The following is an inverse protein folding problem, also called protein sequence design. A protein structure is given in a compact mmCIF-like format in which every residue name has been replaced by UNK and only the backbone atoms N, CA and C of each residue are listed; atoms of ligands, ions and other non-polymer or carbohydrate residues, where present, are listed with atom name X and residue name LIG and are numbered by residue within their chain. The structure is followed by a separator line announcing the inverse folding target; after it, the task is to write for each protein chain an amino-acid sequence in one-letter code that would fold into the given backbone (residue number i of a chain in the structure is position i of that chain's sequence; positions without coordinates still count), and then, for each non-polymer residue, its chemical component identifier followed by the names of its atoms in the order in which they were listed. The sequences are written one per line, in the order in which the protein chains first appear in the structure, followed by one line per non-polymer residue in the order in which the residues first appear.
data_IF_835639457639
#
_entry.id   IF_835639457639
#
_cell.length_a   1.000
_cell.length_b   1.000
_cell.length_c   1.000
_cell.angle_alpha   90.00
_cell.angle_beta   90.00
_cell.angle_gamma   90.00
#
_symmetry.space_group_name_H-M   'P 1'
#
loop_
_entity.id
_entity.type
_entity.pdbx_description
1 polymer ?
#
# COMPACT_ATOMS: atom_id res chain seq x y z
N UNK A 1 -25.02 8.11 1.51
CA UNK A 1 -25.44 7.06 0.28
C UNK A 1 -24.20 6.47 0.05
N UNK A 2 -24.19 5.22 0.61
CA UNK A 2 -22.62 4.26 0.92
C UNK A 2 -21.59 4.47 -0.33
N UNK A 3 -20.57 4.92 0.22
CA UNK A 3 -19.31 5.03 -0.74
C UNK A 3 -19.19 3.84 -1.41
N UNK A 4 -18.97 3.88 -2.88
CA UNK A 4 -18.70 2.59 -3.36
C UNK A 4 -17.30 1.84 -3.31
N UNK A 5 -16.44 3.07 -3.00
CA UNK A 5 -14.92 2.57 -2.83
C UNK A 5 -15.00 1.99 -1.12
N UNK A 6 -15.79 2.22 -0.19
CA UNK A 6 -15.66 1.97 0.51
C UNK A 6 -16.35 0.13 0.76
N UNK A 7 -17.09 0.06 0.00
CA UNK A 7 -17.63 -1.70 -0.16
C UNK A 7 -16.53 -2.18 -0.89
N UNK A 8 -15.72 -1.49 -1.24
CA UNK A 8 -14.53 -2.46 -2.86
C UNK A 8 -13.39 -2.99 -1.72
N UNK A 9 -13.30 -2.11 -0.60
CA UNK A 9 -12.69 -2.46 0.90
C UNK A 9 -13.01 -3.65 1.91
N UNK A 10 -14.28 -3.96 1.64
CA UNK A 10 -14.76 -5.40 2.22
C UNK A 10 -14.46 -6.35 1.53
N UNK A 11 -14.77 -5.99 0.60
CA UNK A 11 -14.04 -7.14 -0.98
C UNK A 11 -13.14 -8.65 -0.42
N UNK A 12 -11.89 -7.41 -0.56
CA UNK A 12 -10.90 -8.51 0.32
C UNK A 12 -10.93 -8.81 1.81
N UNK A 13 -10.41 -10.12 2.17
CA UNK A 13 -10.10 -10.19 3.41
C UNK A 13 -9.15 -10.16 4.28
N UNK A 14 -8.96 -10.36 5.32
CA UNK A 14 -7.64 -10.27 6.15
C UNK A 14 -6.94 -11.33 5.63
N UNK A 15 -5.41 -11.33 5.87
CA UNK A 15 -4.71 -12.35 5.14
C UNK A 15 -4.26 -11.72 3.62
N UNK A 16 -5.04 -10.82 2.96
CA UNK A 16 -4.74 -10.69 1.74
C UNK A 16 -4.17 -9.44 1.37
N UNK A 17 -3.31 -9.88 0.39
CA UNK A 17 -2.47 -8.78 -0.32
C UNK A 17 -3.01 -8.15 -1.50
N UNK A 18 -3.52 -6.91 -1.36
CA UNK A 18 -3.77 -6.32 -2.69
C UNK A 18 -2.67 -5.45 -3.28
N UNK A 19 -2.55 -5.75 -4.38
CA UNK A 19 -1.84 -4.28 -5.18
C UNK A 19 -2.71 -3.92 -6.15
N UNK A 20 -2.48 -2.27 -5.79
CA UNK A 20 -3.13 -1.17 -6.67
C UNK A 20 -2.19 -0.69 -7.45
N UNK A 21 -2.30 -0.48 -8.96
CA UNK A 21 -1.00 -0.07 -10.04
C UNK A 21 -2.45 1.05 -10.34
N UNK A 22 -1.48 2.52 -10.47
CA UNK A 22 -1.79 3.86 -10.91
C UNK A 22 -0.31 4.62 -12.00
N UNK A 23 -1.12 4.96 -12.91
CA UNK A 23 -0.36 6.28 -13.65
C UNK A 23 -0.28 7.09 -12.49
N UNK A 24 1.07 7.72 -13.14
CA UNK A 24 1.20 9.36 -12.45
C UNK A 24 0.31 10.38 -12.14
N UNK A 25 -0.59 10.39 -11.00
CA UNK A 25 -1.31 11.08 -10.71
C UNK A 25 -1.67 11.18 -8.94
N UNK A 26 -3.14 11.65 -8.61
CA UNK A 26 -3.19 11.95 -7.44
C UNK A 26 -4.17 10.14 -6.57
N UNK A 27 -4.49 9.56 -7.74
CA UNK A 27 -5.09 8.15 -6.96
C UNK A 27 -4.09 7.93 -5.85
N UNK A 28 -2.99 7.49 -5.40
CA UNK A 28 -2.32 7.21 -4.17
C UNK A 28 -3.02 7.84 -2.63
N UNK A 29 -3.32 9.43 -3.18
CA UNK A 29 -3.56 10.14 -2.08
C UNK A 29 -4.78 9.78 -1.68
N UNK A 30 -5.85 10.01 -2.58
CA UNK A 30 -7.07 9.40 -2.27
C UNK A 30 -7.61 7.82 -1.63
N UNK A 31 -6.98 7.09 -2.58
CA UNK A 31 -6.72 6.01 -1.75
C UNK A 31 -6.67 5.78 -0.32
N UNK A 32 -5.40 6.44 0.04
CA UNK A 32 -5.05 6.58 1.37
C UNK A 32 -5.97 7.22 2.34
N UNK A 33 -7.19 8.37 1.66
CA UNK A 33 -7.92 8.90 2.14
C UNK A 33 -8.72 8.25 2.31
N UNK A 34 -9.05 7.29 1.38
CA UNK A 34 -10.25 6.33 1.66
C UNK A 34 -10.07 5.21 2.41
N UNK A 35 -8.64 4.76 2.56
CA UNK A 35 -8.71 3.86 3.54
C UNK A 35 -8.16 4.36 4.91
N UNK A 36 -7.97 5.47 5.42
CA UNK A 36 -7.82 6.16 6.64
C UNK A 36 -9.48 6.12 7.14
N UNK A 37 -10.52 6.66 6.30
CA UNK A 37 -11.99 6.87 6.26
C UNK A 37 -12.40 5.33 6.70
N UNK A 38 -12.76 4.34 5.92
CA UNK A 38 -12.58 2.85 5.63
C UNK A 38 -12.65 2.37 7.26
N UNK A 39 -10.85 2.42 7.80
CA UNK A 39 -10.32 2.04 8.87
C UNK A 39 -11.22 2.53 9.76
N UNK A 40 -11.31 4.08 9.54
CA UNK A 40 -12.01 4.80 11.40
C UNK A 40 -13.55 4.21 11.43
N UNK A 41 -13.90 4.11 10.09
CA UNK A 41 -15.96 3.60 10.24
C UNK A 41 -16.06 1.88 11.01
N UNK A 42 -14.78 1.59 10.39
CA UNK A 42 -14.44 -0.10 11.22
C UNK A 42 -14.05 -0.16 11.98
N UNK A 43 -13.57 0.79 13.01
CA UNK A 43 -12.37 0.73 14.22
C UNK A 43 -11.36 0.04 14.39
N UNK A 44 -10.69 -0.35 12.98
CA UNK A 44 -9.87 -1.27 12.15
C UNK A 44 -8.36 -0.30 12.53
N UNK A 45 -7.01 -0.40 13.28
CA UNK A 45 -6.03 -0.04 12.92
C UNK A 45 -5.44 -0.27 11.87
N UNK A 46 -4.22 0.88 11.62
CA UNK A 46 -4.15 1.34 10.07
C UNK A 46 -2.40 1.66 10.94
N UNK A 47 -1.51 0.69 9.80
CA UNK A 47 -0.19 0.58 9.71
C UNK A 47 0.51 1.01 8.67
N UNK A 48 0.86 2.23 8.60
CA UNK A 48 1.27 2.43 7.12
C UNK A 48 3.09 2.32 7.11
N UNK A 49 3.50 1.55 5.93
CA UNK A 49 4.45 1.39 5.70
C UNK A 49 5.43 2.67 4.71
N UNK A 50 6.16 3.55 5.14
CA UNK A 50 6.64 4.80 4.77
C UNK A 50 7.88 4.30 4.18
N UNK A 51 8.40 4.23 2.88
CA UNK A 51 9.45 3.48 2.33
C UNK A 51 10.16 4.97 1.68
N UNK A 52 11.01 5.49 1.99
CA UNK A 52 11.83 6.59 1.12
C UNK A 52 11.10 8.23 1.62
N UNK A 53 10.29 8.38 2.37
CA UNK A 53 9.66 9.43 2.72
C UNK A 53 8.20 9.73 1.33
N UNK A 54 7.72 8.58 1.41
CA UNK A 54 6.39 8.21 0.18
C UNK A 54 5.66 9.38 1.15
N UNK A 55 5.24 8.92 2.91
CA UNK A 55 4.06 9.26 2.80
C UNK A 55 4.10 11.27 3.34
N UNK A 56 5.81 11.82 2.97
CA UNK A 56 5.56 13.07 2.96
C UNK A 56 5.19 13.47 2.00
N UNK A 57 5.58 12.99 0.59
CA UNK A 57 5.74 13.21 -0.69
C UNK A 57 4.07 13.30 -0.28
N UNK A 58 3.21 12.01 -0.63
CA UNK A 58 1.72 12.37 -0.39
C UNK A 58 1.04 13.21 0.43
N UNK A 59 1.25 13.28 1.64
CA UNK A 59 0.70 14.55 2.54
C UNK A 59 0.65 15.82 1.87
N UNK A 60 2.18 15.90 1.63
CA UNK A 60 2.49 17.55 0.73
C UNK A 60 1.71 17.43 -0.13
N UNK A 61 1.53 16.87 -1.38
CA UNK A 61 0.61 16.83 -2.48
C UNK A 61 -0.83 16.73 -2.05
N UNK A 62 -0.96 16.06 -0.89
CA UNK A 62 -2.68 16.60 -0.51
C UNK A 62 -2.89 17.91 -0.10
N UNK A 63 -1.55 18.93 0.75
CA UNK A 63 -1.68 19.64 1.08
C UNK A 63 -2.44 20.89 -0.38
N UNK A 64 -1.48 20.41 -1.15
CA UNK A 64 -1.48 21.49 -2.51
C UNK A 64 -2.41 21.40 -2.87
N UNK A 65 -3.23 20.13 -2.87
CA UNK A 65 -4.88 20.03 -3.15
C UNK A 65 -6.06 21.06 -1.85
N UNK A 66 -5.33 21.48 -1.19
CA UNK A 66 -6.21 22.37 0.32
C UNK A 66 -6.73 21.22 0.90
N UNK A 67 -6.46 20.19 1.04
CA UNK A 67 -6.82 18.93 1.62
C UNK A 67 -5.22 18.60 2.65
N UNK A 68 -5.96 18.98 3.86
CA UNK A 68 -4.96 18.19 5.11
C UNK A 68 -5.73 16.96 5.33
N UNK A 69 -4.33 16.24 5.04
CA UNK A 69 -4.60 14.69 6.03
C UNK A 69 -4.43 14.88 7.69
N UNK A 70 -5.40 14.02 7.91
CA UNK A 70 -5.66 13.42 9.60
C UNK A 70 -5.27 12.11 9.38
N UNK A 71 -3.56 12.18 9.97
CA UNK A 71 -3.47 10.55 9.82
C UNK A 71 -4.04 9.68 11.05
N UNK A 72 -4.87 10.50 12.20
CA UNK A 72 -5.40 10.05 13.48
C UNK A 72 -4.23 9.39 14.20
N UNK A 73 -4.37 8.01 14.75
CA UNK A 73 -3.75 7.21 15.46
C UNK A 73 -3.23 5.80 14.77
N UNK A 74 -3.47 6.32 13.16
CA UNK A 74 -2.14 5.46 12.50
C UNK A 74 -0.56 5.03 12.23
N UNK A 75 -0.44 3.74 12.81
CA UNK A 75 1.10 3.75 13.53
C UNK A 75 1.85 3.77 11.71
N UNK A 76 3.01 3.89 12.32
CA UNK A 76 4.11 3.99 11.16
C UNK A 76 5.44 3.08 11.13
N UNK A 77 5.50 2.46 10.23
CA UNK A 77 6.85 1.82 9.97
C UNK A 77 7.95 2.35 8.77
N UNK A 78 8.82 2.96 9.34
CA UNK A 78 9.42 4.08 8.16
C UNK A 78 10.94 2.71 7.74
N UNK A 79 11.09 3.26 6.45
CA UNK A 79 12.32 2.77 5.76
C UNK A 79 13.08 3.99 5.10
N UNK A 80 13.67 4.02 5.81
CA UNK A 80 15.29 5.12 4.87
C UNK A 80 14.44 6.66 5.24
N UNK A 81 14.34 7.46 4.21
CA UNK A 81 14.42 8.80 4.31
C UNK A 81 14.60 9.83 5.69
N UNK A 82 14.16 10.76 5.86
CA UNK A 82 14.61 11.84 6.85
C UNK A 82 13.63 12.90 7.43
N UNK A 83 12.10 12.29 6.94
CA UNK A 83 10.80 13.05 7.68
C UNK A 83 10.14 11.90 8.14
N UNK A 84 9.94 12.27 9.67
CA UNK A 84 9.12 11.48 10.63
C UNK A 84 7.91 12.09 10.68
N UNK A 85 6.60 11.39 10.52
CA UNK A 85 5.29 11.79 10.30
C UNK A 85 4.42 10.55 10.77
N UNK A 86 3.88 10.81 11.51
CA UNK A 86 2.56 10.09 12.19
C UNK A 86 3.02 9.42 13.54
N UNK A 87 2.55 8.52 14.18
CA UNK A 87 3.48 7.80 14.79
C UNK A 87 3.80 6.06 14.68
N UNK A 88 5.59 6.89 14.80
CA UNK A 88 6.49 6.44 14.24
C UNK A 88 6.92 5.23 15.23
N UNK A 89 6.23 3.79 14.90
CA UNK A 89 7.08 2.98 15.98
C UNK A 89 8.27 1.89 16.05
N UNK A 90 8.63 1.68 14.26
CA UNK A 90 9.74 1.71 14.13
C UNK A 90 10.50 2.36 12.51
N UNK A 91 11.67 2.20 12.72
CA UNK A 91 12.33 2.89 11.71
C UNK A 91 13.76 2.16 10.89
N UNK A 92 13.59 1.70 10.29
CA UNK A 92 14.75 0.62 9.30
C UNK A 92 15.74 1.85 8.54
N UNK A 93 16.87 1.95 9.29
CA UNK A 93 17.96 2.61 8.86
C UNK A 93 18.08 2.01 7.17
N UNK A 94 18.44 3.00 6.05
CA UNK A 94 18.73 2.92 4.69
C UNK A 94 20.32 1.46 5.02
N UNK A 95 20.09 0.13 4.37
CA UNK A 95 21.31 -0.90 4.55
C UNK A 95 21.39 -1.09 2.95
N UNK A 96 22.59 -1.22 2.88
CA UNK A 96 22.93 -1.92 1.53
C UNK A 96 22.89 -3.56 1.38
N UNK A 97 22.68 -3.93 2.48
CA UNK A 97 22.57 -5.49 3.29
C UNK A 97 20.51 -5.98 3.32
N UNK A 98 20.10 -6.64 1.83
CA UNK A 98 18.59 -6.74 1.91
C UNK A 98 18.45 -7.39 2.92
N UNK A 99 19.14 -8.59 3.97
CA UNK A 99 18.95 -9.46 5.05
C UNK A 99 18.69 -9.02 6.37
N UNK A 100 19.66 -7.28 6.16
CA UNK A 100 19.38 -6.77 7.34
C UNK A 100 18.22 -5.87 7.74
N UNK A 101 17.61 -5.23 6.35
CA UNK A 101 16.30 -4.64 6.11
C UNK A 101 15.44 -5.40 6.81
N UNK A 102 15.27 -6.68 5.91
CA UNK A 102 13.99 -8.01 6.20
C UNK A 102 13.97 -8.33 7.83
N UNK A 103 15.18 -8.30 8.24
CA UNK A 103 15.25 -9.21 10.00
C UNK A 103 14.83 -7.39 10.47
N UNK A 104 14.99 -6.32 10.18
CA UNK A 104 15.00 -5.33 10.79
C UNK A 104 13.39 -5.24 10.87
N UNK A 105 13.00 -5.09 9.48
CA UNK A 105 11.20 -5.04 9.14
C UNK A 105 10.40 -6.15 10.21
N UNK A 106 10.57 -7.48 10.12
CA UNK A 106 10.36 -8.53 10.46
C UNK A 106 10.01 -8.32 11.73
N UNK A 107 11.06 -8.24 12.56
CA UNK A 107 10.97 -7.83 14.17
C UNK A 107 9.84 -6.91 14.58
N UNK A 108 10.17 -5.49 13.78
CA UNK A 108 8.96 -4.37 14.26
C UNK A 108 8.04 -4.93 13.76
N UNK A 109 7.39 -5.80 12.68
CA UNK A 109 6.11 -6.25 12.14
C UNK A 109 5.69 -7.33 13.42
N UNK A 110 6.63 -7.91 13.99
CA UNK A 110 5.53 -9.05 14.69
C UNK A 110 5.43 -8.51 16.67
N UNK A 111 6.45 -7.11 16.87
CA UNK A 111 6.01 -6.71 18.22
C UNK A 111 4.71 -6.05 17.54
N UNK A 112 4.39 -5.05 16.60
CA UNK A 112 3.29 -4.11 16.72
C UNK A 112 2.07 -4.82 15.90
N UNK A 113 2.28 -6.04 15.40
CA UNK A 113 1.14 -7.04 14.82
C UNK A 113 0.33 -8.12 15.89
N UNK A 114 1.33 -8.20 16.92
CA UNK A 114 0.65 -8.66 18.10
C UNK A 114 -0.12 -7.73 19.42
N UNK A 115 0.18 -5.82 19.07
CA UNK A 115 -0.60 -4.94 19.68
C UNK A 115 -1.67 -4.73 18.69
N UNK A 116 -1.25 -4.76 17.74
CA UNK A 116 -3.04 -4.59 16.34
C UNK A 116 -4.15 -5.03 16.65
N UNK A 117 -3.69 -7.04 16.66
CA UNK A 117 -5.15 -7.40 16.37
C UNK A 117 -4.90 -7.84 14.53
N UNK A 118 -6.57 -7.20 13.87
CA UNK A 118 -6.66 -6.98 12.73
C UNK A 118 -6.20 -5.88 12.62
N UNK A 119 -5.42 -5.33 11.06
CA UNK A 119 -5.33 -4.13 10.85
C UNK A 119 -5.13 -3.93 9.28
N UNK A 120 -5.58 -3.10 9.49
CA UNK A 120 -5.47 -1.97 7.50
C UNK A 120 -3.54 -2.21 7.84
N UNK A 121 -2.86 -2.82 6.30
CA UNK A 121 -1.74 -2.20 6.29
C UNK A 121 -1.53 -1.21 4.69
N UNK A 122 -1.23 -0.36 4.72
CA UNK A 122 -0.91 0.57 3.78
C UNK A 122 0.72 0.91 3.32
N UNK A 123 1.16 0.34 2.47
CA UNK A 123 2.47 0.48 1.91
C UNK A 123 2.81 1.03 0.52
N UNK A 124 3.78 2.50 0.40
CA UNK A 124 3.97 3.28 0.15
C UNK A 124 5.23 3.44 -0.52
N UNK A 125 5.80 3.58 -1.26
CA UNK A 125 7.12 3.92 -2.28
C UNK A 125 7.94 2.17 -2.37
N UNK A 126 7.43 1.10 -1.98
CA UNK A 126 8.25 -0.02 -2.13
C UNK A 126 8.99 -0.25 -3.19
N UNK A 127 8.47 0.52 -4.46
CA UNK A 127 9.09 0.63 -5.91
C UNK A 127 10.40 1.13 -5.48
N UNK A 128 10.84 1.65 -4.39
CA UNK A 128 12.28 2.62 -4.02
C UNK A 128 13.14 2.01 -3.67
N UNK A 129 12.72 0.83 -3.27
CA UNK A 129 13.14 -0.26 -2.11
C UNK A 129 13.68 -1.10 -3.58
N UNK A 130 12.98 -1.22 -4.22
CA UNK A 130 13.12 -2.78 -5.15
C UNK A 130 14.12 -2.20 -6.28
N UNK A 131 14.03 -0.83 -6.63
CA UNK A 131 14.98 0.38 -7.35
C UNK A 131 16.80 -0.17 -6.96
N UNK A 132 16.69 0.32 -5.20
CA UNK A 132 17.93 -0.38 -4.98
C UNK A 132 18.83 -1.16 -4.86
N UNK A 133 17.99 -2.25 -4.94
CA UNK A 133 18.97 -3.67 -5.41
C UNK A 133 19.51 -3.78 -6.60
N UNK A 134 20.53 -4.39 -6.08
CA UNK A 134 22.00 -4.46 -7.55
C UNK A 134 22.02 -5.98 -8.22
N UNK A 135 21.23 -6.95 -7.46
CA UNK A 135 21.39 -8.19 -7.54
C UNK A 135 20.30 -9.12 -7.52
N UNK A 136 20.21 -10.04 -8.48
CA UNK A 136 19.19 -11.25 -8.45
C UNK A 136 18.82 -11.84 -7.46
N UNK A 137 19.63 -11.88 -6.57
CA UNK A 137 19.53 -12.48 -4.95
C UNK A 137 18.68 -11.44 -4.14
N UNK A 138 19.20 -10.33 -4.09
CA UNK A 138 18.31 -9.04 -3.41
C UNK A 138 17.10 -9.10 -3.67
N UNK A 139 16.54 -8.88 -4.90
CA UNK A 139 15.66 -8.89 -5.79
C UNK A 139 14.55 -10.31 -5.13
N UNK A 140 15.21 -11.61 -5.51
CA UNK A 140 14.65 -12.61 -4.91
C UNK A 140 14.21 -13.28 -3.34
N UNK A 141 15.31 -12.18 -2.45
CA UNK A 141 14.84 -12.84 -1.02
C UNK A 141 14.10 -11.63 -0.54
N UNK A 142 13.91 -10.76 -1.32
CA UNK A 142 12.41 -9.55 -0.99
C UNK A 142 11.31 -9.41 -1.54
N UNK A 143 11.29 -10.38 -2.82
CA UNK A 143 10.06 -11.09 -2.96
C UNK A 143 9.42 -12.07 -2.28
N UNK A 144 10.58 -12.75 -1.65
CA UNK A 144 9.72 -14.02 -0.81
C UNK A 144 9.44 -13.38 0.62
N UNK A 145 10.05 -12.28 0.97
CA UNK A 145 9.46 -11.69 2.35
C UNK A 145 8.19 -11.17 1.86
N UNK A 146 8.01 -10.38 0.78
CA UNK A 146 6.43 -9.88 0.40
C UNK A 146 5.38 -11.43 0.21
N UNK A 147 6.06 -12.17 -0.78
CA UNK A 147 5.56 -13.51 0.22
C UNK A 147 4.78 -14.28 0.99
N UNK A 148 5.94 -14.26 1.90
CA UNK A 148 5.83 -14.74 3.30
C UNK A 148 4.58 -13.80 4.14
N UNK A 149 4.32 -13.03 3.87
CA UNK A 149 3.03 -12.24 4.49
C UNK A 149 1.46 -12.48 4.29
N UNK A 150 1.63 -12.99 2.58
CA UNK A 150 0.61 -13.60 1.94
C UNK A 150 -0.14 -14.66 3.17
N UNK A 151 -1.61 -14.66 3.43
CA UNK A 151 -2.11 -15.50 4.14
C UNK A 151 -2.09 -15.33 6.01
N UNK A 152 -1.48 -13.93 5.92
CA UNK A 152 -1.61 -13.60 7.22
C UNK A 152 -2.20 -12.96 7.95
N UNK A 153 -3.63 -13.12 8.81
CA UNK A 153 -4.77 -12.98 9.02
C UNK A 153 -4.90 -11.56 9.88
N UNK A 154 -3.54 -11.72 10.38
CA UNK A 154 -3.68 -9.86 11.39
C UNK A 154 -3.45 -8.50 10.42
N UNK A 155 -3.65 -8.85 8.80
CA UNK A 155 -3.09 -7.58 8.35
C UNK A 155 -4.59 -7.76 6.74
N UNK A 156 -5.03 -6.80 6.58
CA UNK A 156 -5.77 -6.61 5.09
C UNK A 156 -4.10 -5.28 4.63
N UNK A 157 -3.91 -5.86 3.33
CA UNK A 157 -2.24 -5.07 2.59
C UNK A 157 -2.67 -4.26 1.61
N UNK A 158 -2.36 -3.37 1.76
CA UNK A 158 -2.73 -2.50 0.43
C UNK A 158 -1.66 -1.62 -0.27
N UNK A 159 -0.98 -2.47 -1.33
CA UNK A 159 0.70 -1.97 -1.88
C UNK A 159 0.13 -1.02 -2.85
N UNK A 160 0.19 0.19 -2.81
CA UNK A 160 0.24 1.78 -4.05
C UNK A 160 1.12 1.32 -4.64
N UNK A 161 1.54 1.57 -5.95
CA UNK A 161 2.24 1.37 -6.77
C UNK A 161 2.08 2.00 -8.21
N UNK A 162 3.16 3.08 -8.44
CA UNK A 162 2.95 3.35 -10.18
C UNK A 162 3.63 2.53 -10.96
N UNK A 163 2.12 2.57 -11.28
CA UNK A 163 2.45 1.17 -12.80
C UNK A 163 3.61 1.42 -14.00
N UNK A 164 3.73 2.69 -13.95
CA UNK A 164 4.85 3.33 -15.18
C UNK A 164 6.45 2.84 -14.22
N UNK A 165 6.57 3.19 -12.86
CA UNK A 165 7.60 2.86 -12.09
C UNK A 165 7.65 1.09 -12.15
N UNK A 166 6.84 0.54 -12.26
CA UNK A 166 6.93 -1.13 -12.39
C UNK A 166 7.39 -1.56 -13.61
N UNK A 167 6.89 -0.92 -14.48
CA UNK A 167 7.38 -1.22 -15.66
C UNK A 167 9.07 -0.98 -15.52
N UNK A 168 9.89 -0.36 -15.44
CA UNK A 168 11.16 -0.32 -14.69
C UNK A 168 11.71 -0.86 -14.91
N UNK A 169 11.05 -1.35 -13.58
CA UNK A 169 11.99 -2.42 -12.77
C UNK A 169 12.43 -3.65 -13.16
N UNK A 170 13.33 -4.39 -12.64
CA UNK A 170 13.73 -5.98 -13.13
C UNK A 170 12.68 -6.41 -13.35
N UNK A 171 12.70 -7.48 -14.58
CA UNK A 171 11.93 -8.48 -15.23
C UNK A 171 10.84 -9.09 -14.01
N UNK A 172 11.17 -9.88 -12.84
CA UNK A 172 11.10 -10.83 -11.89
C UNK A 172 10.00 -10.09 -11.17
N UNK A 173 10.60 -8.78 -10.77
CA UNK A 173 9.95 -8.03 -9.61
C UNK A 173 8.05 -7.84 -10.28
N UNK A 174 7.76 -6.97 -11.20
CA UNK A 174 6.24 -7.49 -11.63
C UNK A 174 5.40 -7.79 -11.30
N UNK A 175 5.98 -9.28 -12.44
CA UNK A 175 5.59 -10.69 -12.28
C UNK A 175 5.61 -11.20 -11.45
N UNK A 176 6.03 -11.04 -10.45
CA UNK A 176 6.48 -12.20 -8.74
C UNK A 176 5.31 -11.27 -7.67
N UNK A 177 4.98 -9.64 -7.91
CA UNK A 177 4.58 -9.43 -7.03
C UNK A 177 3.17 -9.24 -7.78
N UNK A 178 2.79 -9.82 -8.78
CA UNK A 178 1.23 -9.75 -9.30
C UNK A 178 0.99 -11.17 -8.97
N UNK A 179 1.78 -12.17 -9.32
CA UNK A 179 2.19 -13.86 -9.18
C UNK A 179 1.25 -13.90 -7.34
N UNK A 180 2.20 -13.35 -6.67
CA UNK A 180 1.82 -12.72 -5.07
C UNK A 180 0.80 -12.21 -4.55
N UNK A 181 0.44 -11.07 -4.94
CA UNK A 181 -0.66 -10.25 -4.82
C UNK A 181 -2.23 -11.46 -4.73
N UNK A 182 -3.12 -11.05 -3.72
CA UNK A 182 -4.46 -11.88 -3.84
C UNK A 182 -5.18 -11.55 -4.61
N UNK A 183 -5.14 -10.23 -4.96
CA UNK A 183 -6.17 -9.42 -5.38
C UNK A 183 -4.97 -7.74 -5.66
N UNK A 184 -5.56 -8.07 -7.54
CA UNK A 184 -4.74 -6.67 -8.05
C UNK A 184 -6.01 -5.70 -8.76
N UNK A 185 -5.90 -4.76 -8.54
CA UNK A 185 -6.87 -3.75 -9.60
C UNK A 185 -5.75 -2.24 -9.48
N UNK A 186 -6.18 -2.13 -10.74
CA UNK A 186 -5.87 -1.28 -11.80
C UNK A 186 -6.60 0.68 -11.80
N UNK A 187 -6.28 1.83 -11.16
CA UNK A 187 -6.81 2.80 -10.68
C UNK A 187 -6.82 3.53 -12.22
N UNK A 188 -7.41 4.14 -13.03
CA UNK A 188 -6.96 5.52 -14.15
C UNK A 188 -7.75 6.73 -13.62
N UNK A 189 -7.29 7.31 -13.68
CA UNK A 189 -8.23 9.01 -13.25
C UNK A 189 -8.40 9.38 -14.74
N UNK A 190 -9.53 9.58 -14.93
CA UNK A 190 -10.72 9.82 -15.67
C UNK A 190 -11.46 11.70 -15.28
N UNK A 191 -11.06 12.86 -15.73
CA UNK A 191 -11.70 13.84 -15.72
C UNK A 191 -11.93 14.32 -14.12
N UNK A 192 -13.21 14.01 -13.34
CA UNK A 192 -13.79 14.13 -12.22
C UNK A 192 -13.70 12.51 -11.44
N UNK A 193 -13.56 11.66 -11.95
CA UNK A 193 -13.44 10.22 -11.64
C UNK A 193 -12.44 9.39 -11.27
N UNK A 194 -12.64 8.34 -11.36
CA UNK A 194 -11.63 7.14 -11.18
C UNK A 194 -12.48 5.66 -12.17
N UNK A 195 -11.92 5.21 -12.79
CA UNK A 195 -12.10 3.85 -13.40
C UNK A 195 -11.24 3.02 -12.43
N UNK A 196 -11.82 2.50 -12.01
CA UNK A 196 -10.89 0.88 -11.21
C UNK A 196 -11.40 -0.44 -11.86
N UNK A 197 -9.81 -0.74 -12.20
CA UNK A 197 -10.73 -2.14 -12.64
C UNK A 197 -10.00 -3.59 -12.29
N UNK A 198 -10.11 -4.45 -11.66
CA UNK A 198 -10.00 -5.31 -11.03
C UNK A 198 -9.61 -6.69 -12.00
N UNK A 199 -8.66 -7.00 -11.81
CA UNK A 199 -7.57 -7.84 -12.69
C UNK A 199 -7.80 -9.20 -12.44
N UNK A 200 -7.10 -9.19 -10.76
CA UNK A 200 -7.40 -10.71 -9.78
C UNK A 200 -7.99 -10.26 -8.33
N UNK A 201 -9.02 -11.25 -8.18
CA UNK A 201 -9.03 -11.22 -7.10
C UNK A 201 -9.77 -12.40 -6.47
N UNK A 202 -9.89 -12.39 -4.77
CA UNK A 202 -10.32 -14.12 -4.41
C UNK A 202 -11.80 -14.11 -4.44
N UNK A 203 -12.39 -12.95 -4.66
CA UNK A 203 -14.54 -12.92 -5.18
C UNK A 203 -14.35 -13.05 -6.89
N UNK A 204 -14.54 -14.34 -6.69
CA UNK A 204 -15.23 -14.51 -8.68
C UNK A 204 -15.79 -13.41 -9.03
N UNK A 205 -16.69 -12.82 -8.82
CA UNK A 205 -18.15 -12.11 -8.85
C UNK A 205 -17.24 -10.42 -9.27
N UNK A 206 -16.12 -10.42 -8.83
CA UNK A 206 -15.75 -8.82 -8.82
C UNK A 206 -14.68 -9.56 -10.40
N UNK A 207 -14.09 -10.39 -10.62
CA UNK A 207 -13.41 -10.74 -11.22
C UNK A 207 -13.45 -9.84 -13.00
N UNK A 208 -12.80 -9.33 -13.31
CA UNK A 208 -12.90 -8.15 -14.58
C UNK A 208 -13.97 -7.02 -14.78
N UNK A 209 -14.52 -6.76 -13.57
CA UNK A 209 -15.12 -5.86 -13.09
C UNK A 209 -14.37 -4.42 -13.58
N UNK A 210 -15.18 -3.33 -14.42
CA UNK A 210 -14.85 -2.15 -14.08
C UNK A 210 -15.63 -1.23 -13.42
N UNK A 211 -15.41 -0.17 -12.53
CA UNK A 211 -16.19 0.50 -11.88
C UNK A 211 -15.82 1.74 -12.21
N UNK A 212 -16.62 2.61 -12.07
CA UNK A 212 -15.92 3.85 -12.23
C UNK A 212 -16.25 4.82 -10.60
N UNK A 213 -15.78 5.41 -9.74
CA UNK A 213 -15.69 5.98 -8.60
C UNK A 213 -15.74 7.63 -8.91
N UNK A 214 -16.74 8.17 -8.11
CA UNK A 214 -16.10 9.65 -8.35
C UNK A 214 -14.96 10.34 -7.11
N UNK A 215 -14.30 11.33 -7.52
CA UNK A 215 -13.11 11.49 -6.47
C UNK A 215 -13.16 12.81 -6.28
N UNK A 216 -14.45 13.78 -6.65
CA UNK A 216 -14.32 15.20 -6.68
C UNK A 216 -15.61 15.49 -5.99
N UNK A 217 -16.54 15.02 -5.63
CA UNK A 217 -17.87 14.98 -5.27
C UNK A 217 -18.32 15.05 -4.28
N UNK A 218 -17.11 14.77 -3.08
CA UNK A 218 -16.93 15.31 -1.79
C UNK A 218 -15.82 15.92 -1.36
N UNK A 219 -15.32 16.96 -2.12
CA UNK A 219 -13.98 17.69 -1.50
C UNK A 219 -14.39 18.76 -1.36
#
# INVERSE_FOLDING_TARGET
MEDIILKLFDVPKFGETILITYPPSFVPEFVVLKLLQYAREKEIPVLIDDNFDALAVLITRLRLLGINLNLGEAYVIKTGGKQRIGKVVGEIKRTSEPRVYLREYSKIFEEISKELGEYINIVLGIEALFKSMNSPLEIYLSLMEVQRFLGNTSRKAFYLVNKDVLETLPFPIKIELERIASSIAEIEPISTNAHVRILKTTAPDFIGREITVDIGGEL
#
